data_IF_842894268545
#
_entry.id   IF_842894268545
#
_cell.length_a   1.000
_cell.length_b   1.000
_cell.length_c   1.000
_cell.angle_alpha   90.00
_cell.angle_beta   90.00
_cell.angle_gamma   90.00
#
_symmetry.space_group_name_H-M   'P 1'
#
loop_
_entity.id
_entity.type
_entity.pdbx_description
1 polymer ?
#
# COMPACT_ATOMS: atom_id res chain seq x y z
N UNK A 1 -33.54 -40.52 -46.80
CA UNK A 1 -33.47 -38.82 -47.01
C UNK A 1 -35.15 -38.16 -46.90
N UNK A 2 -35.08 -37.63 -46.06
CA UNK A 2 -36.34 -37.02 -45.75
C UNK A 2 -36.30 -35.27 -45.28
N UNK A 3 -36.01 -34.35 -46.23
CA UNK A 3 -36.16 -32.98 -46.54
C UNK A 3 -36.76 -32.43 -45.20
N UNK A 4 -37.06 -31.96 -44.32
CA UNK A 4 -37.70 -30.93 -43.72
C UNK A 4 -37.66 -29.47 -44.08
N UNK A 5 -39.00 -29.23 -44.70
CA UNK A 5 -39.17 -28.08 -45.36
C UNK A 5 -39.32 -26.68 -43.95
N UNK A 6 -38.46 -26.27 -43.85
CA UNK A 6 -38.80 -25.23 -42.15
C UNK A 6 -39.45 -23.92 -43.07
N UNK A 7 -41.26 -23.67 -43.04
CA UNK A 7 -41.44 -23.05 -42.64
C UNK A 7 -41.49 -21.68 -42.60
N UNK A 8 -40.90 -20.83 -42.72
CA UNK A 8 -40.46 -19.46 -42.66
C UNK A 8 -42.08 -18.81 -41.85
N UNK A 9 -42.36 -18.72 -40.91
CA UNK A 9 -43.55 -17.51 -40.28
C UNK A 9 -43.05 -15.93 -40.60
N UNK A 10 -43.73 -15.16 -41.75
CA UNK A 10 -43.89 -14.02 -42.08
C UNK A 10 -44.40 -13.19 -41.08
N UNK A 11 -43.67 -12.33 -39.98
CA UNK A 11 -44.42 -11.68 -39.15
C UNK A 11 -45.22 -10.77 -39.75
N UNK A 12 -46.24 -10.63 -39.55
CA UNK A 12 -46.77 -9.34 -40.16
C UNK A 12 -46.57 -7.86 -40.01
N UNK A 13 -46.04 -6.45 -41.57
CA UNK A 13 -45.28 -5.86 -41.47
C UNK A 13 -45.32 -4.68 -39.97
N UNK A 14 -46.71 -5.13 -39.53
CA UNK A 14 -47.16 -3.98 -38.24
C UNK A 14 -46.35 -4.28 -36.98
N UNK A 15 -45.81 -5.69 -36.92
CA UNK A 15 -45.25 -5.93 -35.91
C UNK A 15 -43.88 -6.35 -35.61
N UNK A 16 -43.07 -6.04 -37.34
CA UNK A 16 -41.84 -5.75 -37.23
C UNK A 16 -41.51 -4.37 -37.31
N UNK A 17 -42.31 -3.34 -37.81
CA UNK A 17 -42.41 -2.26 -37.67
C UNK A 17 -42.43 -1.48 -36.17
N UNK A 18 -43.15 -2.12 -35.57
CA UNK A 18 -43.08 -1.87 -33.82
C UNK A 18 -41.88 -2.63 -33.51
N UNK A 19 -41.28 -3.35 -33.60
CA UNK A 19 -40.13 -3.73 -33.13
C UNK A 19 -39.00 -2.71 -33.03
N UNK A 20 -38.80 -2.32 -34.71
CA UNK A 20 -37.83 -1.28 -35.14
C UNK A 20 -37.78 0.12 -34.05
N UNK A 21 -39.29 0.19 -34.26
CA UNK A 21 -39.87 1.72 -33.68
C UNK A 21 -39.02 1.70 -32.02
N UNK A 22 -39.03 0.61 -31.19
CA UNK A 22 -38.87 0.24 -30.10
C UNK A 22 -37.33 0.16 -29.87
N UNK A 23 -36.50 -0.56 -30.96
CA UNK A 23 -35.31 -0.73 -30.85
C UNK A 23 -34.53 0.85 -31.24
N UNK A 24 -35.14 1.43 -32.37
CA UNK A 24 -34.82 3.24 -32.69
C UNK A 24 -34.87 3.96 -31.28
N UNK A 25 -36.08 3.62 -30.66
CA UNK A 25 -35.95 4.15 -29.53
C UNK A 25 -35.19 4.25 -27.99
N UNK A 26 -34.74 2.96 -27.79
CA UNK A 26 -34.04 2.53 -26.58
C UNK A 26 -32.69 2.52 -26.90
N UNK A 27 -32.21 3.09 -28.84
CA UNK A 27 -30.86 3.36 -28.85
C UNK A 27 -30.65 4.58 -28.98
N UNK A 28 -31.63 5.36 -28.83
CA UNK A 28 -31.81 7.30 -28.86
C UNK A 28 -31.56 7.44 -27.22
N UNK A 29 -32.32 6.91 -26.91
CA UNK A 29 -32.65 6.85 -24.69
C UNK A 29 -31.27 6.60 -24.35
N UNK A 30 -30.52 4.95 -24.79
CA UNK A 30 -29.04 5.17 -24.50
C UNK A 30 -27.78 6.30 -24.59
N UNK A 31 -28.12 6.51 -26.26
CA UNK A 31 -27.26 7.38 -26.54
C UNK A 31 -27.16 8.49 -25.61
N UNK A 32 -28.42 8.94 -25.25
CA UNK A 32 -28.41 10.19 -24.56
C UNK A 32 -27.88 10.05 -22.87
N UNK A 33 -28.47 8.48 -22.39
CA UNK A 33 -27.55 8.71 -21.27
C UNK A 33 -26.20 8.76 -21.03
N UNK A 34 -25.15 8.00 -22.04
CA UNK A 34 -24.14 8.02 -22.22
C UNK A 34 -23.65 9.48 -22.39
N UNK A 35 -24.16 10.21 -23.39
CA UNK A 35 -23.43 11.28 -23.33
C UNK A 35 -23.93 12.19 -22.01
N UNK A 36 -24.76 12.31 -21.31
CA UNK A 36 -24.87 12.98 -19.51
C UNK A 36 -23.92 12.59 -18.28
N UNK A 37 -23.81 11.09 -18.87
CA UNK A 37 -22.53 10.46 -17.72
C UNK A 37 -21.29 10.31 -18.28
N UNK A 38 -21.08 10.70 -19.49
CA UNK A 38 -19.49 10.84 -20.12
C UNK A 38 -19.00 11.95 -19.01
N UNK A 39 -19.43 13.45 -18.55
CA UNK A 39 -18.49 14.34 -18.30
C UNK A 39 -18.23 14.29 -16.75
N UNK A 40 -19.46 13.63 -16.40
CA UNK A 40 -19.25 13.20 -14.66
C UNK A 40 -17.71 12.19 -14.18
N UNK A 41 -17.97 11.36 -14.95
CA UNK A 41 -16.82 10.41 -15.47
C UNK A 41 -15.89 10.86 -15.49
N UNK A 42 -15.40 11.54 -16.27
CA UNK A 42 -14.06 12.10 -16.88
C UNK A 42 -13.76 13.63 -15.48
N UNK A 43 -14.61 13.72 -15.28
CA UNK A 43 -14.66 15.00 -13.83
C UNK A 43 -14.10 14.20 -12.57
N UNK A 44 -14.48 12.92 -12.83
CA UNK A 44 -14.03 12.69 -10.84
C UNK A 44 -12.77 11.79 -11.69
N UNK A 45 -12.43 11.00 -12.34
CA UNK A 45 -10.90 10.17 -12.85
C UNK A 45 -10.27 11.91 -12.83
N UNK A 46 -10.41 12.64 -13.32
CA UNK A 46 -9.76 14.39 -13.45
C UNK A 46 -9.23 14.17 -12.01
N UNK A 47 -10.32 14.46 -11.16
CA UNK A 47 -10.29 14.55 -9.56
C UNK A 47 -9.37 13.62 -8.96
N UNK A 48 -9.13 12.31 -8.95
CA UNK A 48 -8.43 11.33 -8.68
C UNK A 48 -7.54 11.43 -9.05
N UNK A 49 -6.84 11.49 -10.35
CA UNK A 49 -5.31 11.95 -10.61
C UNK A 49 -4.54 13.38 -10.63
N UNK A 50 -5.99 14.32 -10.32
CA UNK A 50 -4.96 16.05 -9.62
C UNK A 50 -4.84 15.74 -7.97
N UNK A 51 -5.41 15.00 -7.58
CA UNK A 51 -5.62 14.73 -5.74
C UNK A 51 -4.47 13.90 -5.31
N UNK A 52 -3.94 12.85 -6.06
CA UNK A 52 -2.70 12.21 -6.61
C UNK A 52 -1.65 13.35 -6.57
N UNK A 53 -1.85 14.16 -7.09
CA UNK A 53 -0.44 14.98 -7.36
C UNK A 53 -0.13 15.70 -6.83
N UNK A 54 -1.13 16.18 -5.63
CA UNK A 54 -1.32 17.25 -4.59
C UNK A 54 -0.93 16.62 -2.92
N UNK A 55 -0.49 15.59 -2.92
CA UNK A 55 -0.20 14.98 -1.91
C UNK A 55 0.92 14.61 -1.46
N UNK A 56 1.96 14.83 -3.27
CA UNK A 56 3.03 14.90 -2.69
C UNK A 56 3.84 16.35 -2.53
N UNK A 57 3.83 17.39 -2.66
CA UNK A 57 4.55 18.46 -1.89
C UNK A 57 5.17 18.69 -0.14
N UNK A 58 4.69 17.70 0.58
CA UNK A 58 5.67 17.58 1.76
C UNK A 58 6.41 16.83 2.58
N UNK A 59 7.02 15.97 1.79
CA UNK A 59 8.20 14.93 1.90
C UNK A 59 9.01 16.10 0.71
N UNK A 60 9.42 16.97 1.25
CA UNK A 60 10.75 16.83 0.84
C UNK A 60 11.61 15.83 1.26
N UNK A 61 11.81 14.88 0.66
CA UNK A 61 12.90 14.14 0.86
C UNK A 61 14.18 14.74 1.02
N UNK A 62 14.88 15.02 2.26
CA UNK A 62 16.05 15.75 2.60
C UNK A 62 16.91 14.96 2.13
N UNK A 63 17.99 15.49 1.06
CA UNK A 63 18.78 14.29 0.53
C UNK A 63 19.91 14.23 1.78
N UNK A 64 20.23 12.85 1.80
CA UNK A 64 20.67 12.22 3.27
C UNK A 64 21.88 12.25 1.65
N UNK A 65 23.29 12.54 2.53
CA UNK A 65 24.24 12.28 1.14
C UNK A 65 24.71 10.61 2.04
N UNK A 66 24.05 9.51 1.70
CA UNK A 66 24.49 8.28 1.91
C UNK A 66 25.98 8.21 1.94
N UNK A 67 26.85 7.84 2.92
CA UNK A 67 28.10 7.47 2.51
C UNK A 67 28.58 6.30 1.53
N UNK A 68 28.95 6.59 0.83
CA UNK A 68 29.10 5.52 0.30
C UNK A 68 30.41 4.85 0.08
N UNK A 69 31.23 4.99 1.13
CA UNK A 69 32.05 4.43 1.76
C UNK A 69 31.68 2.85 2.53
N UNK A 70 32.72 1.64 1.71
CA UNK A 70 32.06 0.56 2.77
C UNK A 70 32.41 0.74 4.57
N UNK A 71 31.60 0.54 5.18
CA UNK A 71 31.58 0.35 6.50
C UNK A 71 32.71 -0.69 7.32
N UNK A 72 33.00 -0.54 8.23
CA UNK A 72 34.44 -1.81 8.56
C UNK A 72 33.48 -2.24 9.67
N UNK A 73 32.94 -3.36 9.16
CA UNK A 73 31.63 -4.20 10.17
C UNK A 73 32.38 -4.88 11.58
N UNK A 74 34.01 -4.81 11.50
CA UNK A 74 34.61 -5.21 12.65
C UNK A 74 34.52 -4.27 13.71
N UNK A 75 34.81 -2.88 13.34
CA UNK A 75 35.08 -1.89 14.34
C UNK A 75 33.63 -1.60 14.89
N UNK A 76 32.65 -1.75 14.02
CA UNK A 76 31.33 -1.48 14.40
C UNK A 76 31.05 -2.75 15.45
N UNK A 77 31.47 -4.41 15.45
CA UNK A 77 31.29 -5.11 15.91
C UNK A 77 31.88 -4.90 17.78
N UNK A 78 33.06 -4.63 17.16
CA UNK A 78 33.91 -4.22 18.79
C UNK A 78 33.42 -3.18 19.33
N UNK A 79 32.93 -2.07 19.09
CA UNK A 79 32.73 -0.92 19.23
C UNK A 79 30.75 -1.32 20.20
N UNK A 80 29.61 -2.18 19.14
CA UNK A 80 28.87 -2.57 20.22
C UNK A 80 29.36 -3.89 21.32
N UNK A 81 30.19 -4.11 21.34
CA UNK A 81 30.97 -4.99 22.68
C UNK A 81 31.49 -3.93 23.99
N UNK A 82 31.83 -3.19 23.45
CA UNK A 82 32.31 -2.53 24.51
C UNK A 82 31.95 -1.70 24.69
N UNK A 83 30.04 -0.97 24.31
CA UNK A 83 29.25 -0.53 25.27
C UNK A 83 28.70 -1.51 26.10
N UNK A 84 28.50 -2.84 25.70
CA UNK A 84 28.13 -3.72 26.54
C UNK A 84 28.65 -3.87 28.08
N UNK A 85 30.22 -4.16 27.15
CA UNK A 85 31.40 -4.29 28.94
C UNK A 85 31.21 -3.26 29.32
N UNK A 86 31.40 -2.06 29.08
CA UNK A 86 31.05 -0.85 29.75
C UNK A 86 30.17 -0.50 30.47
N UNK A 87 29.28 -1.48 29.68
CA UNK A 87 27.50 -1.49 30.55
C UNK A 87 27.65 -1.99 32.05
N UNK A 88 27.92 -3.20 31.51
CA UNK A 88 27.86 -4.44 32.53
C UNK A 88 28.93 -4.31 34.02
N UNK A 89 29.96 -3.64 33.38
CA UNK A 89 31.06 -2.87 34.98
C UNK A 89 30.96 -1.85 35.82
N UNK A 90 29.88 -1.37 35.15
CA UNK A 90 28.66 0.08 35.79
C UNK A 90 27.69 -0.47 36.60
N UNK A 91 27.71 -2.05 36.71
CA UNK A 91 26.07 -2.26 37.55
C UNK A 91 26.84 -3.34 38.42
N UNK A 92 25.83 -3.08 39.66
CA UNK A 92 26.49 -3.83 40.67
C UNK A 92 26.10 -4.99 41.19
N UNK A 93 24.74 -5.66 40.83
CA UNK A 93 23.96 -6.68 40.72
C UNK A 93 25.15 -7.92 38.95
N UNK A 94 25.76 -7.80 38.71
CA UNK A 94 26.48 -8.60 37.41
C UNK A 94 25.22 -8.68 36.17
N UNK A 95 23.99 -7.76 36.22
CA UNK A 95 23.68 -7.77 34.94
C UNK A 95 23.93 -6.47 33.70
N UNK A 96 23.57 -7.10 32.61
CA UNK A 96 24.35 -6.60 31.01
C UNK A 96 23.11 -5.79 30.51
N UNK A 97 23.13 -5.06 29.72
CA UNK A 97 22.29 -4.27 28.48
C UNK A 97 22.17 -5.89 27.36
N UNK A 98 22.74 -6.77 27.13
CA UNK A 98 22.84 -7.41 26.14
C UNK A 98 21.63 -7.66 26.11
N UNK A 99 20.63 -8.20 27.08
CA UNK A 99 19.27 -8.46 27.00
C UNK A 99 18.74 -7.78 26.51
N UNK A 100 18.64 -6.20 26.98
CA UNK A 100 17.98 -5.28 26.13
C UNK A 100 18.43 -5.43 25.02
N UNK A 101 19.49 -5.27 24.34
CA UNK A 101 19.44 -4.76 22.66
C UNK A 101 18.58 -6.29 21.82
N UNK A 102 18.99 -7.69 22.71
CA UNK A 102 18.34 -8.83 21.80
C UNK A 102 16.93 -8.71 21.90
N UNK A 103 16.05 -7.72 22.98
CA UNK A 103 14.76 -7.77 23.10
C UNK A 103 14.57 -6.71 21.91
N UNK A 104 15.53 -5.74 21.81
CA UNK A 104 15.15 -4.49 20.93
C UNK A 104 14.96 -4.94 19.77
N UNK A 105 16.35 -5.73 18.97
CA UNK A 105 16.19 -6.21 17.85
C UNK A 105 14.61 -7.45 17.41
N UNK A 106 14.56 -8.00 18.86
CA UNK A 106 13.27 -9.33 18.44
C UNK A 106 12.02 -7.91 17.94
N UNK A 107 11.34 -6.91 18.77
CA UNK A 107 10.75 -6.37 19.18
C UNK A 107 10.14 -5.27 17.31
N UNK A 108 11.59 -4.88 17.18
CA UNK A 108 12.10 -4.41 15.70
C UNK A 108 11.80 -5.04 14.69
N UNK A 109 11.81 -5.91 14.51
CA UNK A 109 11.85 -7.31 13.58
C UNK A 109 10.46 -7.73 13.38
N UNK A 110 9.58 -7.45 15.02
CA UNK A 110 8.06 -8.64 15.16
C UNK A 110 6.74 -7.51 14.35
N UNK A 111 7.33 -6.58 13.59
CA UNK A 111 5.82 -5.94 13.21
C UNK A 111 6.07 -6.03 11.85
N UNK A 112 6.67 -6.88 11.13
CA UNK A 112 6.51 -7.48 9.70
C UNK A 112 5.79 -8.07 9.84
N UNK A 113 4.98 -7.50 8.55
CA UNK A 113 4.10 -8.44 7.72
C UNK A 113 3.79 -9.05 6.09
N UNK A 114 3.68 -10.15 6.64
CA UNK A 114 4.25 -10.71 4.81
C UNK A 114 2.77 -10.43 3.66
N UNK A 115 2.12 -10.21 4.36
CA UNK A 115 1.00 -9.50 3.57
C UNK A 115 1.09 -8.45 2.55
N UNK A 116 1.82 -8.02 3.42
CA UNK A 116 2.04 -6.29 2.46
C UNK A 116 3.52 -5.62 2.67
N UNK A 117 4.31 -6.56 2.85
CA UNK A 117 5.56 -5.95 3.35
C UNK A 117 5.82 -5.22 4.03
N UNK A 118 4.77 -4.86 5.07
CA UNK A 118 5.10 -3.62 5.81
C UNK A 118 6.05 -3.74 7.47
N UNK A 119 6.02 -2.68 7.84
CA UNK A 119 6.60 -3.24 8.91
C UNK A 119 8.39 -3.26 9.63
N UNK A 120 8.73 -4.24 10.66
CA UNK A 120 9.88 -4.31 10.44
C UNK A 120 11.27 -3.72 10.80
N UNK A 121 12.05 -3.77 10.89
CA UNK A 121 13.61 -2.89 10.41
C UNK A 121 13.82 -2.07 9.86
N UNK A 122 13.33 -2.41 8.70
CA UNK A 122 14.01 -2.04 7.60
C UNK A 122 14.18 -0.32 7.12
N UNK A 123 12.89 0.12 8.41
CA UNK A 123 13.03 1.84 8.44
C UNK A 123 13.20 2.18 9.79
N UNK A 124 13.35 1.12 10.49
CA UNK A 124 13.47 1.84 12.28
C UNK A 124 12.85 2.53 12.25
N UNK A 125 11.56 2.45 12.47
CA UNK A 125 10.31 3.24 12.56
C UNK A 125 9.89 3.15 14.40
N UNK A 126 10.72 2.08 14.78
CA UNK A 126 10.73 2.06 16.80
C UNK A 126 10.87 3.31 17.23
N UNK A 127 11.51 4.11 16.47
CA UNK A 127 12.57 5.66 17.46
C UNK A 127 10.96 6.29 16.75
N UNK A 128 10.18 6.34 16.30
CA UNK A 128 8.70 6.84 15.87
C UNK A 128 7.73 6.38 16.70
N UNK A 129 6.88 7.78 16.67
CA UNK A 129 5.39 7.67 16.82
C UNK A 129 4.86 6.61 15.71
N UNK A 130 3.54 6.05 16.35
CA UNK A 130 3.14 5.50 17.11
C UNK A 130 3.84 4.60 17.07
N UNK A 131 4.87 3.43 16.85
CA UNK A 131 5.60 2.71 17.38
C UNK A 131 6.17 2.51 18.35
N UNK A 132 6.66 3.74 18.98
CA UNK A 132 7.55 3.88 20.07
C UNK A 132 7.02 3.86 21.51
N UNK A 133 5.23 4.32 21.26
CA UNK A 133 4.91 3.99 22.82
C UNK A 133 4.10 3.03 22.97
N UNK A 134 3.86 2.00 21.68
CA UNK A 134 3.47 1.10 21.76
C UNK A 134 4.04 0.33 23.35
N UNK A 135 2.54 -0.67 24.42
CA UNK A 135 2.76 -0.83 25.51
C UNK A 135 4.20 -2.35 25.75
N UNK A 136 4.10 -2.94 24.59
CA UNK A 136 4.81 -4.00 24.10
C UNK A 136 6.52 -3.17 23.79
N UNK A 137 6.69 -2.17 23.49
CA UNK A 137 8.01 -1.55 23.70
C UNK A 137 8.47 -0.84 24.72
N UNK A 138 7.79 -1.05 25.52
CA UNK A 138 8.14 -0.33 27.28
C UNK A 138 9.49 -0.80 27.75
N UNK A 139 10.40 0.31 27.76
CA UNK A 139 11.60 0.53 28.69
C UNK A 139 12.66 0.35 26.80
N UNK A 140 12.09 0.29 25.86
CA UNK A 140 13.27 0.12 24.59
C UNK A 140 13.01 1.48 24.31
N UNK A 141 13.83 2.74 24.60
CA UNK A 141 13.57 4.04 24.50
C UNK A 141 14.53 4.02 23.92
N UNK A 142 14.83 4.79 22.67
CA UNK A 142 15.51 5.06 21.11
C UNK A 142 15.68 5.98 20.62
#
# INVERSE_FOLDING_TARGET
IRTATRRRSSLSPLVYSFRIIMFAHYARQSARLVKTTAPVIAATSAIYYYQESLVVPTVAHAKEEVSTEAVDMDKVREAIVNVIETDSEKRSDGSSMAGTFIRLAWHCSGTYSAADNSGGCQGARMRFDPEASFGNNAGLHI
#
